data_IF_383285518744
#
_entry.id   IF_383285518744
#
_cell.length_a   1.000
_cell.length_b   1.000
_cell.length_c   1.000
_cell.angle_alpha   90.00
_cell.angle_beta   90.00
_cell.angle_gamma   90.00
#
_symmetry.space_group_name_H-M   'P 1'
#
loop_
_entity.id
_entity.type
_entity.pdbx_description
1 polymer ?
#
# COMPACT_ATOMS: atom_id res chain seq x y z
N UNK A 1 14.73 25.51 -13.11
CA UNK A 1 14.69 24.08 -12.63
C UNK A 1 13.76 23.37 -13.46
N UNK A 2 13.41 22.38 -13.77
CA UNK A 2 12.62 21.54 -14.98
C UNK A 2 12.15 20.32 -13.81
N UNK A 3 11.33 20.62 -13.10
CA UNK A 3 10.41 19.74 -12.71
C UNK A 3 9.36 18.54 -13.15
N UNK A 4 8.89 19.01 -14.18
CA UNK A 4 7.96 18.64 -14.72
C UNK A 4 8.40 17.05 -15.36
N UNK A 5 9.57 16.94 -16.10
CA UNK A 5 9.69 15.52 -16.58
C UNK A 5 10.78 14.67 -15.39
N UNK A 6 11.09 15.19 -14.53
CA UNK A 6 11.28 14.72 -13.32
C UNK A 6 10.31 13.64 -12.11
N UNK A 7 9.47 14.48 -12.06
CA UNK A 7 8.14 13.73 -11.82
C UNK A 7 7.04 12.76 -12.71
N UNK A 8 7.10 12.78 -13.89
CA UNK A 8 6.23 12.37 -15.19
C UNK A 8 7.27 11.15 -15.28
N UNK A 9 8.49 11.52 -15.25
CA UNK A 9 9.36 10.03 -15.77
C UNK A 9 9.78 9.20 -14.87
N UNK A 10 9.44 9.53 -13.23
CA UNK A 10 9.73 8.94 -12.43
C UNK A 10 9.03 7.12 -12.41
N UNK A 11 10.35 6.51 -11.69
CA UNK A 11 9.74 5.12 -11.94
C UNK A 11 8.58 4.48 -11.04
N UNK A 12 7.57 3.24 -11.59
CA UNK A 12 6.53 3.35 -10.90
C UNK A 12 7.16 2.22 -9.95
N UNK A 13 6.53 2.44 -8.31
CA UNK A 13 6.67 2.06 -7.22
C UNK A 13 6.16 0.36 -7.75
N UNK A 14 6.75 -0.96 -7.68
CA UNK A 14 6.52 -2.03 -7.53
C UNK A 14 5.78 -2.27 -6.03
N UNK A 15 4.65 -1.78 -6.05
CA UNK A 15 3.33 -2.73 -5.30
C UNK A 15 2.53 -3.83 -5.34
N UNK A 16 2.23 -4.80 -4.49
CA UNK A 16 1.33 -5.58 -4.12
C UNK A 16 0.57 -5.46 -2.49
N UNK A 17 -0.56 -6.33 -3.51
CA UNK A 17 -2.22 -5.84 -2.59
C UNK A 17 -1.73 -7.50 -2.61
N UNK A 18 -2.34 -8.13 -1.24
CA UNK A 18 -2.39 -9.38 -0.44
C UNK A 18 -3.39 -9.49 0.27
N UNK A 19 -4.32 -10.57 0.36
CA UNK A 19 -5.04 -10.81 1.62
C UNK A 19 -4.75 -10.57 2.36
N UNK A 20 -5.10 -10.34 3.58
CA UNK A 20 -4.66 -10.15 5.36
C UNK A 20 -5.61 -10.72 5.75
N UNK A 21 -6.76 -10.93 5.83
CA UNK A 21 -7.81 -11.43 6.68
C UNK A 21 -9.06 -12.06 5.63
N UNK A 22 -9.93 -13.50 6.12
CA UNK A 22 -10.67 -13.87 5.51
C UNK A 22 -11.66 -14.19 6.67
N UNK A 23 -13.01 -14.08 7.11
CA UNK A 23 -14.16 -14.13 7.78
C UNK A 23 -13.31 -14.14 9.17
N UNK A 24 -13.16 -12.75 9.02
CA UNK A 24 -12.42 -12.12 10.31
C UNK A 24 -11.15 -12.82 10.86
N UNK A 25 -10.60 -14.10 10.33
CA UNK A 25 -9.57 -14.70 11.08
C UNK A 25 -7.87 -14.18 9.92
N UNK A 26 -7.48 -13.15 10.98
CA UNK A 26 -6.22 -13.07 10.11
C UNK A 26 -5.01 -13.49 9.82
N UNK A 27 -5.41 -13.99 8.45
CA UNK A 27 -4.13 -14.48 7.24
C UNK A 27 -3.57 -13.99 6.17
N UNK A 28 -2.14 -14.56 6.36
CA UNK A 28 -1.79 -13.81 5.11
C UNK A 28 -0.47 -14.82 4.71
N UNK A 29 0.13 -14.60 3.25
CA UNK A 29 1.50 -15.60 2.77
C UNK A 29 2.39 -15.56 3.67
N UNK A 30 3.33 -16.19 3.79
CA UNK A 30 5.07 -16.39 4.11
C UNK A 30 5.44 -14.96 3.47
N UNK A 31 6.32 -14.21 4.55
CA UNK A 31 6.32 -13.46 4.41
C UNK A 31 5.38 -11.83 4.18
N UNK A 32 4.21 -12.24 4.87
CA UNK A 32 3.74 -10.81 5.05
C UNK A 32 2.73 -10.49 6.35
N UNK A 33 2.34 -9.51 6.56
CA UNK A 33 1.89 -8.93 7.42
C UNK A 33 0.38 -9.33 7.85
N UNK A 34 -0.36 -10.53 8.52
CA UNK A 34 -1.61 -10.76 8.50
C UNK A 34 -2.20 -9.50 9.65
N UNK A 35 -3.97 -9.65 9.11
CA UNK A 35 -4.40 -8.75 10.20
C UNK A 35 -4.61 -7.33 9.44
N UNK A 36 -5.79 -6.44 9.73
CA UNK A 36 -5.72 -4.95 9.65
C UNK A 36 -4.83 -4.34 10.11
N UNK A 37 -4.05 -3.55 9.37
CA UNK A 37 -2.56 -2.46 9.55
C UNK A 37 -3.41 -0.80 9.45
N UNK A 38 -4.32 -0.58 10.76
CA UNK A 38 -4.21 1.01 10.69
C UNK A 38 -2.95 1.99 10.58
N UNK A 39 -3.10 2.48 9.89
CA UNK A 39 -2.53 4.09 9.60
C UNK A 39 -3.25 5.30 9.82
N UNK A 40 -3.02 5.99 11.18
CA UNK A 40 -3.31 7.11 11.75
C UNK A 40 -3.48 8.22 10.94
N UNK A 41 -2.74 8.16 9.86
CA UNK A 41 -2.16 9.58 8.90
C UNK A 41 -2.77 9.23 7.99
N UNK A 42 -3.68 8.50 7.41
CA UNK A 42 -4.11 8.18 6.26
C UNK A 42 -5.64 8.69 6.71
N UNK A 43 -6.10 9.78 5.96
CA UNK A 43 -7.45 10.47 5.79
C UNK A 43 -7.79 10.05 4.55
N UNK A 44 -9.20 9.83 4.76
CA UNK A 44 -10.00 9.80 3.42
C UNK A 44 -9.98 11.46 2.55
N UNK A 45 -9.68 11.61 1.51
CA UNK A 45 -9.53 13.12 0.91
C UNK A 45 -11.18 13.06 -0.20
N UNK A 46 -12.16 13.58 0.15
CA UNK A 46 -12.50 13.81 -0.93
C UNK A 46 -12.90 14.33 -2.12
#
# INVERSE_FOLDING_TARGET
>A
FAVCYYIAAASPISFTADIKQIEGADIAKRGRVPGLSVNPKLSQVL
#
